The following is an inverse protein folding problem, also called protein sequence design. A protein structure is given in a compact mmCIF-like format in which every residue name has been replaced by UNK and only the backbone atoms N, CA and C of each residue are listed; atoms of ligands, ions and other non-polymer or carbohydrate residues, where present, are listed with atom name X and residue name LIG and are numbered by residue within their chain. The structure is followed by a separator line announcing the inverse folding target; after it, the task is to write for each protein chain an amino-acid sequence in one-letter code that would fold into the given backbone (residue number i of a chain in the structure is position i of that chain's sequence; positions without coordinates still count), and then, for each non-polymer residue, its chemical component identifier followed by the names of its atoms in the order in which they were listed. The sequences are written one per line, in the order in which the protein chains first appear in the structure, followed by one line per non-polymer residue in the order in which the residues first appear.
data_IF_358629419835
#
_entry.id   IF_358629419835
#
_cell.length_a   1.000
_cell.length_b   1.000
_cell.length_c   1.000
_cell.angle_alpha   90.00
_cell.angle_beta   90.00
_cell.angle_gamma   90.00
#
_symmetry.space_group_name_H-M   'P 1'
#
loop_
_entity.id
_entity.type
_entity.pdbx_description
1 polymer ?
#
# COMPACT_ATOMS: atom_id res chain seq x y z
N UNK A 1 3.86 7.46 -26.98
CA UNK A 1 3.69 6.44 -26.85
C UNK A 1 4.37 5.46 -28.38
N UNK A 2 5.49 4.95 -27.67
CA UNK A 2 6.26 4.87 -29.13
C UNK A 2 5.69 3.28 -29.71
N UNK A 3 5.38 3.07 -30.88
CA UNK A 3 4.85 1.35 -30.90
C UNK A 3 6.22 0.51 -31.34
N UNK A 4 6.18 -0.09 -30.67
CA UNK A 4 7.27 -1.82 -30.68
C UNK A 4 7.13 -1.81 -32.05
N UNK A 5 8.76 -2.12 -32.33
CA UNK A 5 9.35 -2.51 -33.63
C UNK A 5 8.58 -3.91 -33.78
N UNK A 6 8.48 -4.93 -35.02
CA UNK A 6 8.45 -6.22 -34.88
C UNK A 6 9.46 -7.09 -34.43
N UNK A 7 10.81 -6.45 -34.13
CA UNK A 7 11.82 -7.37 -34.16
C UNK A 7 11.92 -6.88 -32.34
N UNK A 8 11.70 -6.22 -31.30
CA UNK A 8 11.15 -5.64 -30.21
C UNK A 8 10.32 -7.12 -29.80
N UNK A 9 9.01 -6.97 -30.68
CA UNK A 9 7.99 -7.87 -30.34
C UNK A 9 8.33 -9.49 -30.48
N UNK A 10 9.60 -9.75 -31.03
CA UNK A 10 10.55 -10.92 -31.42
C UNK A 10 10.56 -11.73 -30.15
N UNK A 11 11.75 -10.57 -29.90
CA UNK A 11 12.60 -10.96 -28.54
C UNK A 11 12.05 -10.92 -27.44
N UNK A 12 10.77 -9.91 -27.31
CA UNK A 12 9.93 -10.20 -25.74
C UNK A 12 8.89 -11.63 -25.85
N UNK A 13 8.35 -11.65 -27.04
CA UNK A 13 7.70 -12.97 -26.98
C UNK A 13 8.43 -13.95 -26.45
N UNK A 14 9.91 -14.34 -27.32
CA UNK A 14 11.15 -15.66 -26.50
C UNK A 14 10.70 -15.52 -25.06
N UNK A 15 10.63 -13.93 -24.32
CA UNK A 15 10.88 -14.41 -22.69
C UNK A 15 9.31 -14.05 -22.22
N UNK A 16 8.13 -14.27 -22.85
CA UNK A 16 6.88 -13.77 -22.35
C UNK A 16 6.30 -12.42 -22.64
N UNK A 17 7.27 -11.81 -23.35
CA UNK A 17 6.42 -10.05 -22.87
C UNK A 17 5.42 -9.99 -23.54
N UNK A 18 4.76 -8.91 -23.43
CA UNK A 18 3.17 -8.35 -23.87
C UNK A 18 3.80 -7.98 -25.23
N UNK A 19 3.11 -7.04 -26.21
CA UNK A 19 3.53 -6.16 -27.60
C UNK A 19 3.75 -4.90 -26.21
N UNK A 20 2.88 -4.49 -25.64
CA UNK A 20 3.29 -3.22 -24.81
C UNK A 20 4.82 -3.20 -23.65
N UNK A 21 5.03 -4.32 -22.87
CA UNK A 21 6.06 -4.46 -22.46
C UNK A 21 7.60 -4.90 -23.65
N UNK A 22 7.26 -5.23 -24.82
CA UNK A 22 8.03 -5.52 -25.33
C UNK A 22 8.88 -3.92 -25.87
N UNK A 23 8.49 -2.71 -25.83
CA UNK A 23 8.45 -1.22 -26.39
C UNK A 23 9.37 -0.87 -25.26
N UNK A 24 9.29 -1.30 -24.00
CA UNK A 24 10.22 -0.79 -23.38
C UNK A 24 11.61 -1.40 -23.16
N UNK A 25 11.94 -2.30 -24.73
CA UNK A 25 12.82 -3.04 -24.61
C UNK A 25 14.23 -2.00 -25.37
N UNK A 26 15.30 -1.85 -24.72
CA UNK A 26 16.19 -1.12 -25.78
C UNK A 26 17.26 -1.45 -26.84
N UNK A 27 17.17 -1.45 -27.72
CA UNK A 27 17.90 -1.98 -28.68
C UNK A 27 18.37 -1.63 -29.95
N UNK A 28 19.43 -2.29 -31.24
CA UNK A 28 19.19 -1.59 -32.08
C UNK A 28 19.78 -3.01 -33.26
N UNK A 29 19.96 -4.16 -32.04
CA UNK A 29 19.61 -5.60 -32.94
C UNK A 29 19.06 -6.76 -32.58
N UNK A 30 18.90 -7.22 -32.88
CA UNK A 30 18.37 -8.82 -32.20
C UNK A 30 18.42 -9.34 -30.87
N UNK A 31 20.11 -9.39 -31.01
CA UNK A 31 21.03 -10.00 -30.24
C UNK A 31 20.59 -8.79 -29.10
N UNK A 32 21.31 -7.44 -28.85
CA UNK A 32 20.57 -6.74 -27.64
C UNK A 32 19.47 -6.51 -27.14
N UNK A 33 18.45 -6.58 -28.10
CA UNK A 33 16.87 -6.90 -27.47
C UNK A 33 16.71 -8.29 -26.93
N UNK A 34 17.01 -9.06 -27.16
CA UNK A 34 17.19 -10.70 -26.25
C UNK A 34 17.83 -10.37 -24.89
N UNK A 35 19.64 -9.99 -25.09
CA UNK A 35 20.04 -9.56 -23.63
C UNK A 35 19.26 -8.74 -22.54
N UNK A 36 18.68 -7.34 -23.25
CA UNK A 36 18.02 -6.25 -22.85
C UNK A 36 16.53 -7.27 -22.29
N UNK A 37 16.14 -8.26 -23.01
CA UNK A 37 14.53 -8.53 -22.36
C UNK A 37 15.31 -9.85 -21.16
N UNK A 38 16.20 -10.65 -21.55
CA UNK A 38 16.22 -11.57 -20.48
C UNK A 38 17.03 -10.57 -19.23
N UNK A 39 17.59 -9.61 -19.25
CA UNK A 39 18.14 -8.67 -18.12
C UNK A 39 16.74 -8.35 -17.11
N UNK A 40 15.89 -7.67 -17.87
CA UNK A 40 14.38 -7.27 -17.70
C UNK A 40 13.79 -8.40 -16.72
N UNK A 41 13.86 -9.86 -17.45
CA UNK A 41 12.96 -10.73 -16.97
C UNK A 41 13.77 -11.41 -15.77
N UNK A 42 14.97 -10.89 -15.72
CA UNK A 42 16.08 -11.64 -14.06
C UNK A 42 15.53 -10.07 -13.16
N UNK A 43 15.56 -9.20 -13.69
CA UNK A 43 15.20 -8.26 -12.58
C UNK A 43 14.03 -8.05 -12.20
N UNK A 44 12.80 -8.39 -13.17
CA UNK A 44 11.66 -8.30 -12.62
C UNK A 44 10.81 -10.14 -12.78
N UNK A 45 11.19 -11.11 -12.18
CA UNK A 45 10.64 -12.15 -11.71
C UNK A 45 9.63 -12.24 -12.30
N UNK A 46 9.33 -12.39 -13.05
CA UNK A 46 7.36 -12.49 -12.79
C UNK A 46 6.78 -14.02 -12.10
N UNK A 47 6.76 -13.81 -11.12
CA UNK A 47 5.80 -15.07 -9.72
C UNK A 47 5.47 -16.05 -11.19
N UNK A 48 6.17 -17.14 -10.98
CA UNK A 48 5.53 -18.37 -11.56
C UNK A 48 4.03 -18.50 -11.50
N UNK A 49 3.46 -18.43 -12.14
CA UNK A 49 1.90 -18.52 -12.01
C UNK A 49 1.96 -19.86 -12.47
N UNK A 50 2.37 -20.65 -11.07
CA UNK A 50 1.67 -21.97 -10.84
C UNK A 50 -0.10 -21.78 -11.89
N UNK A 51 0.40 -23.25 -12.96
CA UNK A 51 -0.95 -23.49 -13.58
C UNK A 51 -1.92 -23.77 -12.63
N UNK A 52 -2.63 -22.88 -12.25
CA UNK A 52 -4.14 -22.84 -11.64
C UNK A 52 -4.91 -23.01 -12.59
N UNK A 53 -5.72 -24.42 -13.04
CA UNK A 53 -6.69 -24.89 -13.56
C UNK A 53 -7.77 -24.05 -13.62
N UNK A 54 -7.97 -23.20 -14.02
CA UNK A 54 -9.19 -22.04 -13.98
C UNK A 54 -8.74 -20.73 -14.15
N UNK A 55 -7.65 -20.42 -14.34
CA UNK A 55 -7.54 -19.02 -15.06
C UNK A 55 -7.83 -18.68 -16.40
N UNK A 56 -9.27 -17.81 -16.75
CA UNK A 56 -9.61 -17.45 -18.16
C UNK A 56 -9.34 -16.25 -18.03
N UNK A 57 -9.38 -15.65 -19.21
CA UNK A 57 -9.24 -14.08 -19.51
C UNK A 57 -10.36 -13.07 -18.85
N UNK A 58 -11.29 -13.55 -18.76
CA UNK A 58 -12.45 -13.01 -17.67
C UNK A 58 -12.21 -12.68 -16.46
N UNK A 59 -11.03 -13.59 -15.89
CA UNK A 59 -11.21 -13.31 -14.59
C UNK A 59 -9.66 -12.67 -13.97
N UNK A 60 -9.58 -11.81 -15.28
CA UNK A 60 -9.13 -10.45 -14.63
C UNK A 60 -9.89 -9.04 -14.71
N UNK A 61 -10.59 -9.49 -13.56
CA UNK A 61 -11.29 -8.29 -13.25
C UNK A 61 -10.18 -7.84 -11.88
N UNK A 62 -9.01 -6.93 -12.57
CA UNK A 62 -8.01 -6.37 -12.10
C UNK A 62 -9.21 -5.37 -11.15
N UNK A 63 -9.37 -5.50 -9.47
CA UNK A 63 -10.46 -4.78 -8.98
C UNK A 63 -10.97 -5.60 -7.85
N UNK A 64 -9.76 -6.06 -7.12
CA UNK A 64 -10.42 -6.41 -6.01
C UNK A 64 -10.71 -5.58 -5.63
N UNK A 65 -12.21 -6.06 -4.82
CA UNK A 65 -13.33 -4.88 -4.19
C UNK A 65 -12.86 -3.58 -4.68
N UNK A 66 -13.01 -2.64 -5.25
CA UNK A 66 -12.86 -1.22 -4.94
C UNK A 66 -14.05 -0.62 -3.52
N UNK A 67 -12.58 -0.39 -2.82
CA UNK A 67 -13.72 -0.92 -1.22
C UNK A 67 -14.83 0.25 -1.37
N UNK A 68 -15.88 -0.52 -1.04
CA UNK A 68 -17.24 -0.29 -1.25
C UNK A 68 -17.25 1.59 -1.45
N UNK A 69 -17.04 1.79 -2.82
CA UNK A 69 -17.85 3.45 -3.21
C UNK A 69 -18.55 3.52 -2.23
N UNK A 70 -18.38 4.81 -1.44
CA UNK A 70 -19.01 4.95 0.26
C UNK A 70 -20.65 5.03 -0.19
N UNK A 71 -21.33 3.53 -0.32
CA UNK A 71 -22.38 3.91 -0.52
C UNK A 71 -23.13 3.88 0.47
N UNK A 72 -24.32 4.85 0.42
CA UNK A 72 -25.83 5.41 1.37
C UNK A 72 -26.11 4.12 1.97
N UNK A 73 -25.83 3.10 1.63
CA UNK A 73 -26.74 1.93 2.25
C UNK A 73 -25.80 0.85 2.99
N UNK A 74 -24.41 1.29 3.38
CA UNK A 74 -23.10 0.36 4.46
C UNK A 74 -22.51 0.85 5.66
N UNK A 75 -22.06 2.24 4.86
CA UNK A 75 -21.33 2.92 5.83
C UNK A 75 -21.89 3.20 7.45
N UNK A 76 -20.73 2.76 8.11
CA UNK A 76 -20.80 2.62 9.92
C UNK A 76 -21.71 4.70 9.65
N UNK A 77 -22.51 4.67 10.31
CA UNK A 77 -23.21 6.31 10.38
C UNK A 77 -21.90 7.24 10.79
N UNK A 78 -21.45 8.19 10.62
CA UNK A 78 -21.17 9.28 10.72
C UNK A 78 -20.39 8.79 12.36
N UNK A 79 -21.20 8.84 12.80
CA UNK A 79 -21.84 9.13 14.61
C UNK A 79 -21.42 7.67 15.43
N UNK A 80 -21.46 6.59 15.00
CA UNK A 80 -20.73 4.96 15.33
C UNK A 80 -19.38 5.18 14.89
N UNK A 81 -19.10 5.62 14.34
CA UNK A 81 -16.95 6.02 14.15
C UNK A 81 -16.69 7.00 14.98
N UNK A 82 -17.39 8.02 15.46
CA UNK A 82 -16.66 8.88 16.17
C UNK A 82 -17.33 8.29 17.94
N UNK A 83 -17.95 7.36 17.91
CA UNK A 83 -18.30 6.56 19.27
C UNK A 83 -17.14 5.83 19.17
N UNK A 84 -16.58 4.70 18.21
CA UNK A 84 -15.94 4.03 18.24
C UNK A 84 -14.51 4.52 18.53
N UNK A 85 -14.09 5.83 17.98
CA UNK A 85 -12.99 6.69 18.13
C UNK A 85 -12.72 7.26 19.24
N UNK A 86 -13.51 7.76 20.12
CA UNK A 86 -13.92 7.97 21.72
C UNK A 86 -13.90 6.70 22.55
N UNK A 87 -14.51 5.35 21.86
CA UNK A 87 -13.69 4.32 23.36
C UNK A 87 -12.51 4.00 23.13
N UNK A 88 -12.07 3.83 21.74
CA UNK A 88 -10.52 3.95 21.41
C UNK A 88 -9.16 5.04 22.07
N UNK A 89 -9.80 5.68 22.24
CA UNK A 89 -8.65 6.95 22.77
C UNK A 89 -9.54 7.68 24.28
N UNK A 90 -10.29 6.65 24.86
CA UNK A 90 -10.63 6.90 26.36
C UNK A 90 -11.74 8.21 26.39
N UNK A 91 -12.04 9.00 25.13
CA UNK A 91 -12.50 10.10 25.13
C UNK A 91 -14.15 9.87 25.64
N UNK A 92 -14.67 11.08 26.05
CA UNK A 92 -16.04 11.28 26.66
C UNK A 92 -17.23 10.72 24.75
N UNK A 93 -18.13 11.10 25.11
CA UNK A 93 -19.15 11.08 23.81
C UNK A 93 -19.04 12.35 23.03
N UNK A 94 -18.89 13.32 24.00
CA UNK A 94 -18.44 14.41 23.19
C UNK A 94 -16.99 14.59 22.67
N UNK A 95 -16.26 13.77 22.79
CA UNK A 95 -14.79 14.12 22.06
C UNK A 95 -13.86 14.57 23.29
N UNK A 96 -13.88 14.90 23.93
CA UNK A 96 -13.04 15.72 25.07
C UNK A 96 -12.57 14.26 25.84
N UNK A 97 -11.51 15.07 26.69
CA UNK A 97 -10.96 14.13 27.34
C UNK A 97 -11.34 13.87 28.65
N UNK A 98 -11.68 12.93 29.59
CA UNK A 98 -12.63 12.83 30.55
C UNK A 98 -11.02 13.35 31.70
N UNK A 99 -12.07 14.76 32.30
CA UNK A 99 -11.16 15.34 33.46
C UNK A 99 -10.03 14.48 34.07
N UNK A 100 -9.17 14.56 34.53
CA UNK A 100 -8.41 14.06 35.15
C UNK A 100 -8.68 14.26 36.41
N UNK A 101 -8.90 13.04 37.16
CA UNK A 101 -9.24 13.20 38.34
C UNK A 101 -8.15 13.69 40.02
N UNK A 102 -8.06 14.53 39.93
CA UNK A 102 -6.71 15.03 40.94
C UNK A 102 -6.17 13.82 41.59
N UNK A 103 -4.58 14.03 40.74
CA UNK A 103 -4.02 12.35 41.56
C UNK A 103 -3.48 13.10 43.01
N UNK A 104 -4.49 12.19 44.11
CA UNK A 104 -4.18 12.02 45.11
C UNK A 104 -3.01 11.38 45.50
N UNK A 105 -1.77 12.04 45.70
CA UNK A 105 -0.35 11.68 45.98
C UNK A 105 0.28 11.36 45.07
N UNK A 106 1.42 12.08 44.47
CA UNK A 106 2.47 11.80 43.98
C UNK A 106 3.90 11.44 45.35
N UNK A 107 3.82 9.92 45.55
CA UNK A 107 5.20 10.27 46.01
C UNK A 107 6.45 9.87 44.76
N UNK A 108 7.09 10.48 45.05
CA UNK A 108 8.78 10.12 44.01
C UNK A 108 8.75 11.39 43.10
N UNK A 109 8.76 12.59 43.44
CA UNK A 109 9.70 13.66 42.57
C UNK A 109 10.86 13.78 42.99
N UNK A 110 11.99 13.19 42.48
CA UNK A 110 13.40 13.33 42.66
C UNK A 110 14.28 14.34 42.75
N UNK A 111 13.56 15.13 41.97
CA UNK A 111 14.17 16.24 41.51
C UNK A 111 12.98 17.82 42.01
N UNK A 112 12.10 17.70 42.89
CA UNK A 112 11.25 18.50 43.38
C UNK A 112 12.66 19.68 44.42
N UNK A 113 12.48 20.93 43.12
CA UNK A 113 13.69 22.10 43.80
C UNK A 113 13.71 22.12 45.16
N UNK A 114 15.56 22.31 45.45
CA UNK A 114 15.67 22.58 46.72
C UNK A 114 15.55 23.86 47.12
N UNK A 115 14.12 24.39 47.31
CA UNK A 115 13.87 25.81 47.57
C UNK A 115 15.13 26.33 48.78
N UNK A 116 16.18 26.90 47.95
CA UNK A 116 17.58 27.73 48.81
C UNK A 116 16.68 29.29 49.22
N UNK A 117 16.47 29.36 50.44
CA UNK A 117 16.23 30.92 50.90
C UNK A 117 17.53 31.27 51.46
N UNK A 118 17.72 32.35 50.76
CA UNK A 118 19.04 33.17 51.59
C UNK A 118 18.15 34.00 52.33
N UNK A 119 18.95 33.81 53.43
CA UNK A 119 18.67 35.07 54.39
C UNK A 119 18.93 36.64 54.66
#
# INVERSE_FOLDING_TARGET
MTDPTTEQIAAGAVHGFTPAQSAALCGTTLDELLADAEALRLAFPTPAAESQPGFRPSDMSVGGARGVDVGSEGGTPLAKGAALYNERHGLNPDGTKPEKAPRTGTPGQPFAELTYSFR
#
